data_IF_343610876780
#
_entry.id   IF_343610876780
#
_cell.length_a   1.000
_cell.length_b   1.000
_cell.length_c   1.000
_cell.angle_alpha   90.00
_cell.angle_beta   90.00
_cell.angle_gamma   90.00
#
_symmetry.space_group_name_H-M   'P 1'
#
loop_
_entity.id
_entity.type
_entity.pdbx_description
1 polymer ?
#
# COMPACT_ATOMS: atom_id res chain seq x y z
N UNK A 1 2.93 -26.06 -20.07
CA UNK A 1 2.67 -24.38 -20.45
C UNK A 1 2.28 -23.87 -19.12
N UNK A 2 3.85 -23.44 -18.65
CA UNK A 2 3.41 -22.42 -17.13
C UNK A 2 2.97 -21.47 -17.24
N UNK A 3 1.30 -21.12 -16.49
CA UNK A 3 0.71 -20.04 -16.26
C UNK A 3 1.50 -19.02 -15.67
N UNK A 4 1.84 -18.07 -15.99
CA UNK A 4 2.55 -16.86 -15.76
C UNK A 4 1.38 -16.05 -15.29
N UNK A 5 1.73 -16.30 -13.56
CA UNK A 5 0.40 -15.36 -12.42
C UNK A 5 0.74 -13.87 -13.06
N UNK A 6 -0.18 -13.09 -14.10
CA UNK A 6 -0.35 -11.80 -13.64
C UNK A 6 0.29 -10.65 -12.52
N UNK A 7 1.57 -10.12 -12.58
CA UNK A 7 1.18 -9.36 -11.79
C UNK A 7 0.19 -8.55 -10.91
N UNK A 8 0.11 -8.55 -9.43
CA UNK A 8 -1.02 -8.24 -8.85
C UNK A 8 -1.29 -6.81 -9.18
N UNK A 9 -2.54 -6.55 -8.91
CA UNK A 9 -2.73 -5.00 -8.82
C UNK A 9 -2.41 -4.31 -7.94
N UNK A 10 -2.25 -2.73 -8.02
CA UNK A 10 -1.66 -1.69 -6.44
C UNK A 10 -2.66 -2.36 -5.83
N UNK A 11 -4.23 -2.13 -5.97
CA UNK A 11 -4.80 -2.48 -5.21
C UNK A 11 -5.36 -3.92 -4.13
N UNK A 12 -5.12 -4.67 -5.33
CA UNK A 12 -4.68 -6.23 -4.41
C UNK A 12 -3.59 -6.13 -3.84
N UNK A 13 -2.38 -5.60 -4.04
CA UNK A 13 -1.18 -5.10 -3.04
C UNK A 13 -1.88 -4.40 -1.57
N UNK A 14 -1.98 -3.37 -2.12
CA UNK A 14 -2.97 -2.43 -0.63
C UNK A 14 -3.40 -3.31 -0.18
N UNK A 15 -4.35 -3.92 0.13
CA UNK A 15 -5.25 -5.16 0.83
C UNK A 15 -4.61 -5.91 1.45
N UNK A 16 -3.53 -7.09 0.34
CA UNK A 16 -2.79 -7.63 1.23
C UNK A 16 -1.91 -6.96 1.96
N UNK A 17 -1.41 -6.07 2.10
CA UNK A 17 -0.41 -5.11 3.02
C UNK A 17 -1.46 -4.69 4.84
N UNK A 18 -2.66 -4.56 3.94
CA UNK A 18 -3.34 -4.13 4.88
C UNK A 18 -4.06 -5.30 5.90
N UNK A 19 -4.55 -6.55 5.19
CA UNK A 19 -4.66 -7.82 6.22
C UNK A 19 -3.67 -8.48 7.35
N UNK A 20 -2.55 -7.88 6.38
CA UNK A 20 -1.25 -8.91 6.79
C UNK A 20 -0.78 -7.87 8.33
N UNK A 21 -1.48 -7.04 8.44
CA UNK A 21 -1.20 -6.56 9.88
C UNK A 21 -1.83 -6.62 11.25
N UNK A 22 -0.99 -6.97 12.44
CA UNK A 22 -1.31 -7.65 13.49
C UNK A 22 -2.35 -6.62 14.17
N UNK A 23 -3.05 -7.02 15.34
CA UNK A 23 -3.91 -6.02 15.73
C UNK A 23 -3.57 -4.98 16.81
N UNK A 24 -2.26 -5.02 16.91
CA UNK A 24 -1.46 -3.98 17.79
C UNK A 24 -0.66 -3.04 16.90
N UNK A 25 -1.05 -3.22 15.69
CA UNK A 25 0.25 -2.42 14.41
C UNK A 25 -0.49 -0.83 14.42
N UNK A 26 0.21 0.07 14.80
CA UNK A 26 -0.06 1.37 14.48
C UNK A 26 -0.08 1.39 12.55
N UNK A 27 -0.90 1.06 12.31
CA UNK A 27 -1.65 1.14 11.07
C UNK A 27 -0.93 2.70 10.18
N UNK A 28 -1.33 3.86 10.45
CA UNK A 28 -0.69 5.23 9.95
C UNK A 28 0.84 5.45 10.03
N UNK A 29 1.75 4.86 10.70
CA UNK A 29 2.66 4.80 11.14
C UNK A 29 2.92 3.69 10.01
N UNK A 30 2.57 2.67 9.94
CA UNK A 30 3.08 1.78 9.17
C UNK A 30 2.81 1.96 7.67
N UNK A 31 1.57 2.94 7.14
CA UNK A 31 1.31 3.08 5.67
C UNK A 31 2.22 4.64 5.90
N UNK A 32 2.84 5.25 6.62
CA UNK A 32 3.85 6.31 5.82
C UNK A 32 5.25 5.61 6.03
N UNK A 33 5.38 4.92 6.60
CA UNK A 33 6.70 3.95 6.12
C UNK A 33 6.72 3.12 4.67
N UNK A 34 5.79 2.66 4.48
CA UNK A 34 5.08 2.17 3.08
C UNK A 34 5.49 3.32 1.53
N UNK A 35 4.71 4.61 2.08
CA UNK A 35 4.67 5.96 0.98
C UNK A 35 6.24 5.74 1.00
N UNK A 36 7.41 6.55 2.10
CA UNK A 36 8.54 6.39 1.99
C UNK A 36 9.51 5.41 1.59
N UNK A 37 8.79 4.18 1.46
CA UNK A 37 9.92 3.42 0.56
C UNK A 37 9.01 3.33 -0.56
N UNK A 38 8.02 3.50 -1.64
CA UNK A 38 7.61 3.81 -2.50
C UNK A 38 8.36 4.83 -2.99
N UNK A 39 8.79 6.23 -2.44
CA UNK A 39 9.33 6.84 -2.86
C UNK A 39 10.98 7.03 -3.22
N UNK A 40 11.69 6.09 -3.03
CA UNK A 40 12.82 5.71 -3.93
C UNK A 40 12.63 4.58 -5.29
N UNK A 41 11.14 4.17 -5.76
CA UNK A 41 10.75 4.01 -6.69
C UNK A 41 10.46 4.81 -7.95
N UNK A 42 10.78 4.19 -9.03
CA UNK A 42 10.40 4.74 -10.54
C UNK A 42 9.11 5.52 -10.56
N UNK A 43 8.97 6.41 -10.82
CA UNK A 43 7.02 7.12 -10.86
C UNK A 43 6.51 5.83 -11.89
N UNK A 44 5.53 4.55 -11.13
CA UNK A 44 5.15 4.22 -12.56
C UNK A 44 3.88 4.45 -11.32
N UNK A 45 2.66 4.04 -12.84
CA UNK A 45 1.35 4.16 -12.35
C UNK A 45 1.06 3.42 -11.27
N UNK A 46 1.55 2.52 -10.78
CA UNK A 46 1.25 1.69 -10.45
C UNK A 46 1.50 1.85 -8.92
N UNK A 47 3.02 2.36 -8.46
CA UNK A 47 3.45 3.20 -7.54
C UNK A 47 2.51 4.40 -6.86
N UNK A 48 1.93 5.24 -8.16
CA UNK A 48 1.20 6.49 -7.80
C UNK A 48 0.12 5.89 -7.15
N UNK A 49 -0.74 4.79 -7.41
CA UNK A 49 -2.02 3.93 -6.87
C UNK A 49 -1.51 4.17 -5.72
N UNK A 50 -0.77 3.12 -5.42
CA UNK A 50 -0.28 2.99 -3.97
C UNK A 50 -0.19 3.92 -2.64
N UNK A 51 0.87 4.73 -3.78
CA UNK A 51 1.13 5.93 -3.06
C UNK A 51 -0.42 6.56 -2.38
N UNK A 52 -1.44 6.61 -3.52
CA UNK A 52 -2.42 6.92 -3.30
C UNK A 52 -3.56 6.51 -1.87
N UNK A 53 -3.75 5.66 -2.06
CA UNK A 53 -4.02 4.66 -1.28
C UNK A 53 -3.62 4.48 0.13
N UNK A 54 -2.34 4.73 0.32
CA UNK A 54 -1.65 4.77 1.69
C UNK A 54 -1.68 6.17 2.14
N UNK A 55 -2.00 6.96 1.10
CA UNK A 55 -2.28 8.47 2.09
C UNK A 55 -3.85 8.66 2.61
N UNK A 56 -4.98 8.27 1.44
CA UNK A 56 -6.09 8.09 1.74
C UNK A 56 -6.61 6.90 2.95
N UNK A 57 -5.55 6.38 3.34
CA UNK A 57 -5.90 5.61 4.20
C UNK A 57 -5.41 6.46 5.75
N UNK A 58 -4.46 7.04 5.53
CA UNK A 58 -4.07 8.23 6.75
C UNK A 58 -5.06 9.47 7.02
N UNK A 59 -5.58 9.92 5.78
CA UNK A 59 -6.68 10.85 6.03
C UNK A 59 -7.68 10.39 6.60
N UNK A 60 -8.38 9.06 6.11
CA UNK A 60 -9.22 8.55 7.18
C UNK A 60 -8.98 7.94 8.72
N UNK A 61 -8.25 7.37 8.74
CA UNK A 61 -7.64 7.41 10.35
C UNK A 61 -7.65 8.08 11.19
N UNK A 62 -7.01 9.56 10.71
CA UNK A 62 -7.12 10.32 11.10
C UNK A 62 -8.03 12.12 11.50
N UNK A 63 -9.23 11.59 10.51
CA UNK A 63 -10.16 12.08 11.16
C UNK A 63 -11.05 11.55 11.73
N UNK A 64 -11.26 10.91 12.46
CA UNK A 64 -11.89 9.32 13.56
C UNK A 64 -11.38 9.90 14.69
#
# INVERSE_FOLDING_TARGET
MGLMRPLPSPEQVFLCWLVAQPPEADIVAGARAQIERLAVHRDEAGVRTLKRLFGELIEELQDE
#
